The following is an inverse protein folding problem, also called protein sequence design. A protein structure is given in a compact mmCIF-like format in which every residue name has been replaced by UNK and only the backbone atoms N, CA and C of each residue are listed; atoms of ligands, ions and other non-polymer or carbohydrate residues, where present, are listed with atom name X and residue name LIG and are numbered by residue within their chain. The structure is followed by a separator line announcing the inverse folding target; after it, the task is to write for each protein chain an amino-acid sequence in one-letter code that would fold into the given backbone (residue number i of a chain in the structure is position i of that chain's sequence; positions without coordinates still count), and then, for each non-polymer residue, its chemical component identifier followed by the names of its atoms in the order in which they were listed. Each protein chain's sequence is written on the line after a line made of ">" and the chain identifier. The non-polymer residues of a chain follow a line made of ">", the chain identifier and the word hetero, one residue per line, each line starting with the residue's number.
data_IF_168095393195
#
_entry.id   IF_168095393195
#
_cell.length_a   1.000
_cell.length_b   1.000
_cell.length_c   1.000
_cell.angle_alpha   90.00
_cell.angle_beta   90.00
_cell.angle_gamma   90.00
#
_symmetry.space_group_name_H-M   'P 1'
#
loop_
_entity.id
_entity.type
_entity.pdbx_description
1 polymer ?
#
# COMPACT_ATOMS: atom_id res chain seq x y z
N UNK A 1 33.67 30.54 -8.13
CA UNK A 1 32.62 29.10 -7.96
C UNK A 1 32.85 28.18 -9.16
N UNK A 2 32.33 27.21 -8.70
CA UNK A 2 32.71 25.90 -9.53
C UNK A 2 31.22 25.39 -10.60
N UNK A 3 31.25 25.62 -11.86
CA UNK A 3 30.03 25.42 -13.01
C UNK A 3 30.32 24.03 -13.81
N UNK A 4 29.37 23.27 -13.86
CA UNK A 4 29.33 22.39 -14.47
C UNK A 4 29.07 22.74 -16.38
N UNK A 5 29.77 22.64 -17.17
CA UNK A 5 29.22 22.93 -18.03
C UNK A 5 27.64 21.80 -18.78
N UNK A 6 26.72 22.71 -19.29
CA UNK A 6 25.60 21.17 -19.93
C UNK A 6 25.87 20.57 -20.33
N UNK A 7 26.69 20.91 -21.37
CA UNK A 7 26.73 20.41 -23.04
C UNK A 7 28.13 19.72 -22.56
N UNK A 8 28.72 19.65 -21.70
CA UNK A 8 30.76 18.69 -22.16
C UNK A 8 30.73 18.28 -21.03
N UNK A 9 29.90 18.89 -19.82
CA UNK A 9 30.33 17.81 -18.06
C UNK A 9 31.65 18.02 -17.44
N UNK A 10 32.39 19.54 -17.83
CA UNK A 10 33.37 20.05 -17.41
C UNK A 10 33.59 21.41 -16.53
N UNK A 11 33.71 20.90 -15.60
CA UNK A 11 33.99 21.70 -14.44
C UNK A 11 34.69 22.91 -14.95
N UNK A 12 34.49 24.36 -14.34
CA UNK A 12 34.80 25.73 -14.77
C UNK A 12 34.42 26.17 -13.74
N UNK A 13 35.43 27.40 -13.41
CA UNK A 13 35.85 28.38 -12.34
C UNK A 13 35.13 29.59 -12.86
N UNK A 14 34.46 29.72 -12.22
CA UNK A 14 33.51 31.15 -12.11
C UNK A 14 34.63 32.61 -11.58
N UNK A 15 35.60 33.25 -11.49
CA UNK A 15 36.51 34.18 -11.23
C UNK A 15 35.47 35.27 -10.40
N UNK A 16 34.16 35.71 -10.99
CA UNK A 16 33.74 36.84 -10.38
C UNK A 16 32.55 36.82 -9.96
N UNK A 17 32.11 35.56 -9.30
CA UNK A 17 31.22 35.00 -8.46
C UNK A 17 30.97 35.93 -7.03
N UNK A 18 32.04 36.72 -6.36
CA UNK A 18 31.54 37.78 -5.54
C UNK A 18 31.11 38.91 -6.30
N UNK A 19 30.83 39.18 -7.55
CA UNK A 19 30.23 40.54 -8.00
C UNK A 19 28.69 39.91 -8.38
N UNK A 20 28.65 38.94 -8.44
CA UNK A 20 26.88 38.14 -8.60
C UNK A 20 26.29 37.93 -7.42
N UNK A 21 24.90 38.96 -7.16
CA UNK A 21 24.44 38.83 -6.36
C UNK A 21 23.10 37.96 -6.12
N UNK A 22 22.39 37.53 -4.96
CA UNK A 22 21.05 37.27 -5.68
C UNK A 22 20.29 38.55 -5.11
N UNK A 23 19.09 38.76 -6.15
CA UNK A 23 18.37 40.08 -6.13
C UNK A 23 17.51 40.05 -4.92
N UNK A 24 16.83 39.03 -4.32
CA UNK A 24 16.43 39.16 -3.32
C UNK A 24 17.04 39.67 -1.46
N UNK A 25 18.03 38.51 -1.31
CA UNK A 25 18.78 38.54 -0.16
C UNK A 25 20.07 39.39 -0.39
N UNK A 26 20.75 39.67 -1.51
CA UNK A 26 21.72 40.70 -1.51
C UNK A 26 22.90 39.62 -1.23
N UNK A 27 22.83 38.49 -1.20
CA UNK A 27 24.07 37.85 -0.72
C UNK A 27 24.95 37.96 -1.75
N UNK A 28 26.37 37.57 -1.91
CA UNK A 28 26.81 37.13 -3.35
C UNK A 28 27.00 35.30 -3.15
N UNK A 29 27.29 35.00 -3.91
CA UNK A 29 27.89 33.79 -4.77
C UNK A 29 29.06 33.30 -4.19
N UNK A 30 29.85 33.93 -3.80
CA UNK A 30 31.39 33.19 -3.31
C UNK A 30 31.19 32.15 -2.66
N UNK A 31 32.09 31.21 -2.81
CA UNK A 31 31.96 29.83 -2.10
C UNK A 31 31.04 29.19 -2.18
N UNK A 32 29.96 29.27 -3.25
CA UNK A 32 28.97 28.32 -3.18
C UNK A 32 29.29 27.42 -4.45
N UNK A 33 29.11 26.13 -4.89
CA UNK A 33 29.17 25.24 -5.73
C UNK A 33 27.91 25.24 -6.47
N UNK A 34 27.87 25.18 -7.55
CA UNK A 34 26.78 24.53 -8.26
C UNK A 34 26.94 23.37 -9.03
N UNK A 35 26.96 22.01 -8.09
CA UNK A 35 26.90 20.49 -8.96
C UNK A 35 25.73 20.72 -9.22
N UNK A 36 25.15 20.33 -10.34
CA UNK A 36 23.43 19.95 -10.56
C UNK A 36 23.12 18.44 -10.33
N UNK A 37 21.92 18.18 -10.66
CA UNK A 37 21.03 17.16 -9.93
C UNK A 37 21.84 15.31 -9.12
N UNK A 38 21.72 15.47 -7.90
CA UNK A 38 21.42 14.00 -7.47
C UNK A 38 21.20 13.38 -8.97
N UNK A 39 21.89 12.71 -9.68
CA UNK A 39 21.15 11.59 -10.31
C UNK A 39 21.22 10.56 -9.50
N UNK A 40 20.18 10.03 -9.01
CA UNK A 40 19.69 8.97 -8.00
C UNK A 40 19.73 7.67 -9.19
N UNK A 41 20.87 6.88 -8.83
CA UNK A 41 20.92 6.23 -10.03
C UNK A 41 20.18 4.79 -9.94
N UNK A 42 19.53 4.60 -11.26
CA UNK A 42 18.65 3.77 -11.78
C UNK A 42 18.68 2.51 -10.40
N UNK A 43 20.12 2.37 -9.94
CA UNK A 43 20.12 0.71 -8.59
C UNK A 43 19.34 1.48 -7.50
N UNK A 44 20.15 2.68 -7.34
CA UNK A 44 19.20 3.25 -5.80
C UNK A 44 17.95 3.67 -5.73
N UNK A 45 16.82 3.89 -6.88
CA UNK A 45 15.63 4.30 -7.24
C UNK A 45 14.94 2.67 -6.92
N UNK A 46 15.81 1.81 -7.51
CA UNK A 46 15.52 0.36 -7.99
C UNK A 46 15.36 -0.29 -6.08
N UNK A 47 16.72 -0.02 -5.32
CA UNK A 47 16.98 -0.40 -3.85
C UNK A 47 15.65 0.19 -3.50
N UNK A 48 15.25 1.88 -3.11
CA UNK A 48 14.54 2.31 -2.40
C UNK A 48 12.94 1.38 -2.71
N UNK A 49 12.97 1.46 -3.70
CA UNK A 49 11.40 1.18 -4.52
C UNK A 49 11.05 -0.72 -3.87
N UNK A 50 12.47 -1.18 -4.23
CA UNK A 50 12.11 -2.55 -3.51
C UNK A 50 11.69 -2.47 -2.16
N UNK A 51 12.58 -2.32 -1.32
CA UNK A 51 12.68 -2.05 0.13
C UNK A 51 11.31 -1.32 0.59
N UNK A 52 10.40 -0.10 0.13
CA UNK A 52 9.59 0.61 0.32
C UNK A 52 8.41 -0.17 -0.19
N UNK A 53 8.41 -0.57 -1.28
CA UNK A 53 7.46 -1.68 -2.20
C UNK A 53 7.20 -3.28 -1.09
N UNK A 54 8.55 -3.62 -0.53
CA UNK A 54 8.03 -5.05 0.26
C UNK A 54 7.70 -4.72 1.73
N UNK A 55 8.08 -3.38 2.26
CA UNK A 55 7.48 -2.84 3.80
C UNK A 55 5.74 -2.53 3.50
N UNK A 56 5.27 -1.68 2.09
CA UNK A 56 4.34 -1.40 2.07
C UNK A 56 2.96 -2.94 1.93
N UNK A 57 3.75 -3.59 1.44
CA UNK A 57 2.98 -4.80 1.14
C UNK A 57 3.03 -5.84 2.34
N UNK A 58 3.88 -5.86 2.79
CA UNK A 58 3.85 -6.85 4.57
C UNK A 58 2.73 -5.91 5.57
N UNK A 59 3.20 -4.42 5.64
CA UNK A 59 2.31 -3.96 6.22
C UNK A 59 0.72 -3.88 6.02
N UNK A 60 0.25 -4.42 4.58
CA UNK A 60 -0.95 -4.39 4.32
C UNK A 60 -1.79 -5.90 4.59
N UNK A 61 -0.57 -6.71 4.30
CA UNK A 61 -0.90 -7.96 4.86
C UNK A 61 -0.99 -8.47 6.34
N UNK A 62 -0.62 -7.98 7.24
CA UNK A 62 -0.72 -8.07 8.71
C UNK A 62 -2.07 -7.88 8.69
N UNK A 63 -3.29 -7.46 8.25
CA UNK A 63 -4.56 -7.18 8.72
C UNK A 63 -5.67 -7.83 7.80
N UNK A 64 -4.69 -8.74 6.87
CA UNK A 64 -5.85 -9.91 6.24
C UNK A 64 -6.08 -10.75 7.50
N UNK A 65 -7.39 -11.59 7.07
CA UNK A 65 -7.61 -12.91 7.47
C UNK A 65 -7.25 -13.61 6.71
N UNK A 66 -6.35 -14.42 7.86
CA UNK A 66 -5.03 -16.16 7.15
C UNK A 66 -6.29 -16.94 6.54
N UNK A 67 -5.67 -17.84 5.72
CA UNK A 67 -6.57 -18.27 4.63
C UNK A 67 -7.21 -19.69 5.77
N UNK A 68 -6.64 -20.48 6.62
CA UNK A 68 -7.34 -20.78 7.72
C UNK A 68 -8.88 -20.16 8.07
N UNK A 69 -8.54 -19.24 8.68
CA UNK A 69 -9.63 -18.55 9.13
C UNK A 69 -10.45 -18.18 8.07
N UNK A 70 -10.51 -17.72 6.94
CA UNK A 70 -11.24 -17.49 6.14
C UNK A 70 -12.01 -18.78 5.44
N UNK A 71 -11.41 -19.89 5.48
CA UNK A 71 -12.01 -21.14 5.22
C UNK A 71 -12.66 -21.46 6.22
N UNK A 72 -12.58 -21.27 7.93
CA UNK A 72 -13.31 -21.71 9.01
C UNK A 72 -14.44 -20.97 8.44
N UNK A 73 -15.14 -19.53 8.57
CA UNK A 73 -15.92 -18.79 8.46
C UNK A 73 -16.90 -18.87 7.52
N UNK A 74 -16.21 -19.74 6.27
CA UNK A 74 -16.93 -20.10 5.06
C UNK A 74 -17.51 -21.40 5.01
N UNK A 75 -16.51 -21.97 5.64
CA UNK A 75 -17.07 -23.60 6.15
C UNK A 75 -18.04 -23.45 7.19
N UNK A 76 -17.86 -22.94 7.66
CA UNK A 76 -19.23 -22.60 9.02
C UNK A 76 -20.65 -22.29 8.89
N UNK A 77 -20.33 -21.04 7.80
CA UNK A 77 -21.14 -20.60 6.81
C UNK A 77 -22.39 -21.75 6.40
N UNK A 78 -21.53 -22.39 5.36
CA UNK A 78 -22.09 -23.56 4.40
C UNK A 78 -22.80 -24.56 5.34
N UNK A 79 -22.27 -24.74 6.42
CA UNK A 79 -22.66 -26.26 6.95
C UNK A 79 -23.37 -25.29 8.03
N UNK A 80 -23.52 -24.67 8.32
CA UNK A 80 -24.45 -23.83 9.21
C UNK A 80 -26.28 -24.76 9.52
N UNK A 81 -26.20 -25.16 8.85
CA UNK A 81 -27.77 -26.43 8.53
C UNK A 81 -27.12 -28.18 8.95
N UNK A 82 -28.89 -28.66 10.16
CA UNK A 82 -28.01 -29.69 10.11
C UNK A 82 -28.25 -30.59 8.86
N UNK A 83 -29.21 -30.32 8.32
CA UNK A 83 -30.22 -31.46 7.58
C UNK A 83 -28.79 -31.43 5.78
N UNK A 84 -29.17 -32.30 5.65
CA UNK A 84 -28.79 -32.56 4.66
C UNK A 84 -29.37 -31.74 3.06
N UNK A 85 -28.77 -31.08 2.10
CA UNK A 85 -28.94 -30.14 1.35
C UNK A 85 -28.53 -30.82 -0.36
N UNK A 86 -29.63 -30.68 -1.28
CA UNK A 86 -28.98 -30.43 -2.67
C UNK A 86 -27.73 -30.00 -3.42
N UNK A 87 -27.10 -30.72 -3.75
CA UNK A 87 -25.88 -30.26 -4.46
C UNK A 87 -26.29 -28.49 -5.16
N UNK A 88 -27.14 -28.46 -5.65
CA UNK A 88 -27.76 -26.34 -6.42
C UNK A 88 -27.55 -26.05 -4.97
N UNK A 89 -28.24 -25.78 -3.76
CA UNK A 89 -28.14 -25.46 -2.25
C UNK A 89 -27.25 -25.31 -2.06
N UNK A 90 -26.55 -26.25 -1.92
CA UNK A 90 -24.87 -26.56 -1.39
C UNK A 90 -24.36 -25.30 -2.09
N UNK A 91 -24.05 -25.09 -3.32
CA UNK A 91 -23.45 -24.40 -4.39
C UNK A 91 -23.48 -22.54 -4.09
N UNK A 92 -25.22 -22.76 -3.97
CA UNK A 92 -25.70 -21.09 -3.93
C UNK A 92 -25.43 -21.21 -2.86
N UNK A 93 -25.54 -21.59 -1.22
CA UNK A 93 -25.44 -21.81 -0.54
C UNK A 93 -23.68 -20.92 -0.23
N UNK A 94 -22.74 -21.93 -0.83
CA UNK A 94 -21.24 -21.52 -0.70
C UNK A 94 -21.29 -20.13 -1.52
N UNK A 95 -21.73 -19.84 -2.86
CA UNK A 95 -21.44 -18.32 -3.05
C UNK A 95 -21.85 -17.15 -2.61
N UNK A 96 -23.01 -17.46 -1.97
CA UNK A 96 -23.85 -16.19 -0.70
C UNK A 96 -22.13 -16.11 0.46
N UNK A 97 -21.78 -17.22 0.89
CA UNK A 97 -20.92 -17.24 1.96
C UNK A 97 -19.74 -16.89 1.58
N UNK A 98 -19.06 -17.08 0.49
CA UNK A 98 -18.11 -16.16 -0.24
C UNK A 98 -18.37 -14.77 -0.17
N UNK A 99 -19.20 -13.99 -1.22
CA UNK A 99 -19.61 -12.85 -0.89
C UNK A 99 -19.46 -12.45 0.51
N UNK A 100 -20.73 -12.96 1.16
CA UNK A 100 -20.53 -12.14 2.48
C UNK A 100 -19.28 -11.89 2.88
N UNK A 101 -18.09 -12.86 3.09
CA UNK A 101 -16.95 -12.95 3.65
C UNK A 101 -16.10 -11.91 3.26
N UNK A 102 -16.26 -11.38 1.74
CA UNK A 102 -15.86 -10.25 0.63
C UNK A 102 -16.19 -9.25 0.86
N UNK A 103 -17.28 -8.66 1.27
CA UNK A 103 -17.88 -7.68 1.63
C UNK A 103 -18.25 -7.52 2.81
N UNK A 104 -17.64 -8.13 3.93
CA UNK A 104 -17.47 -7.93 5.29
C UNK A 104 -15.51 -7.28 5.35
N UNK A 105 -15.15 -8.12 4.91
CA UNK A 105 -13.25 -7.59 4.65
C UNK A 105 -13.37 -6.38 4.08
N UNK A 106 -13.89 -5.77 3.66
CA UNK A 106 -13.84 -4.21 2.75
C UNK A 106 -14.05 -3.55 3.98
N UNK A 107 -14.64 -4.20 5.09
CA UNK A 107 -15.24 -3.04 6.47
C UNK A 107 -14.76 -3.37 7.71
N UNK A 108 -14.42 -4.46 7.92
CA UNK A 108 -13.71 -5.50 8.95
C UNK A 108 -12.44 -6.29 8.96
N UNK A 109 -11.76 -5.33 9.95
CA UNK A 109 -10.33 -5.78 9.75
C UNK A 109 -10.06 -6.98 10.17
N UNK A 110 -9.14 -7.95 10.18
CA UNK A 110 -8.60 -9.35 10.43
C UNK A 110 -8.43 -9.01 12.50
N UNK A 111 -7.61 -7.49 12.64
CA UNK A 111 -7.88 -7.53 13.98
C UNK A 111 -9.28 -7.10 14.76
N UNK A 112 -10.11 -6.50 14.32
CA UNK A 112 -11.49 -6.09 15.22
C UNK A 112 -12.26 -7.08 14.92
N UNK A 113 -12.20 -8.22 13.95
CA UNK A 113 -12.70 -9.70 14.17
C UNK A 113 -12.62 -10.69 15.25
N UNK A 114 -11.22 -10.69 15.77
CA UNK A 114 -10.23 -10.44 16.76
C UNK A 114 -10.92 -10.41 18.38
N UNK A 115 -10.88 -8.41 17.97
CA UNK A 115 -11.55 -7.95 18.90
C UNK A 115 -13.15 -8.12 19.35
N UNK A 116 -13.64 -8.17 18.36
CA UNK A 116 -15.20 -7.82 18.26
C UNK A 116 -15.95 -8.71 17.30
N UNK A 117 -15.80 -10.16 17.90
CA UNK A 117 -17.07 -11.29 17.14
C UNK A 117 -18.41 -10.57 16.44
N UNK A 118 -18.69 -9.87 17.80
CA UNK A 118 -20.42 -9.61 17.56
C UNK A 118 -20.48 -8.82 16.21
N UNK A 119 -19.39 -7.75 16.52
CA UNK A 119 -19.66 -6.86 15.20
C UNK A 119 -19.46 -7.46 13.74
N UNK A 120 -18.32 -8.54 13.94
CA UNK A 120 -18.08 -9.07 12.73
C UNK A 120 -19.36 -9.84 12.06
N UNK A 121 -20.30 -10.59 13.19
CA UNK A 121 -20.89 -11.54 12.94
C UNK A 121 -22.31 -10.77 12.55
N UNK A 122 -22.46 -9.80 12.83
CA UNK A 122 -23.68 -8.76 12.77
C UNK A 122 -23.55 -7.82 11.34
N UNK A 123 -22.64 -7.76 10.71
CA UNK A 123 -21.90 -7.62 9.55
C UNK A 123 -22.04 -8.10 8.62
N UNK A 124 -21.64 -9.85 8.66
CA UNK A 124 -21.41 -10.91 7.91
C UNK A 124 -22.68 -11.02 7.55
N UNK A 125 -23.72 -11.48 8.85
CA UNK A 125 -25.33 -11.72 8.52
C UNK A 125 -25.86 -10.99 7.59
N UNK A 126 -25.66 -9.25 7.67
CA UNK A 126 -26.24 -8.06 6.98
C UNK A 126 -25.81 -8.48 5.55
N UNK A 127 -24.42 -8.82 5.48
CA UNK A 127 -23.77 -8.47 4.03
C UNK A 127 -24.60 -9.73 3.66
N UNK A 128 -24.28 -11.33 4.07
CA UNK A 128 -24.92 -12.26 3.32
C UNK A 128 -26.51 -12.14 2.98
N UNK A 129 -27.45 -11.03 3.49
CA UNK A 129 -28.66 -11.22 3.30
C UNK A 129 -28.60 -10.31 1.59
N UNK A 130 -27.71 -8.94 1.41
CA UNK A 130 -27.43 -8.49 0.36
C UNK A 130 -26.88 -9.51 -0.78
N UNK A 131 -26.25 -10.66 -0.44
CA UNK A 131 -25.97 -11.84 -1.51
C UNK A 131 -26.94 -12.93 -1.98
N UNK A 132 -28.24 -12.66 -1.33
CA UNK A 132 -29.07 -14.03 -1.52
C UNK A 132 -29.91 -13.34 -2.86
#
# INVERSE_FOLDING_TARGET
>A
MKIECPHCQTDNDIEFAENIACKECKKNFKGFKFSKRKLISASTALLVGAIGGYKVNSALDEDRYPLEVEYAIVDTCINSAKNMVSVSRYESKRETCLCALAETEKSVRYSDYKSDQQMFLSQFKLNAKGCS
#
